data_IF_099974754511
#
_entry.id   IF_099974754511
#
_cell.length_a   1.000
_cell.length_b   1.000
_cell.length_c   1.000
_cell.angle_alpha   90.00
_cell.angle_beta   90.00
_cell.angle_gamma   90.00
#
_symmetry.space_group_name_H-M   'P 1'
#
loop_
_entity.id
_entity.type
_entity.pdbx_description
1 polymer ?
#
# COMPACT_ATOMS: atom_id res chain seq x y z
N UNK A 1 3.25 -10.86 -32.91
CA UNK A 1 4.68 -10.79 -31.79
C UNK A 1 4.85 -11.67 -30.93
N UNK A 2 6.50 -12.40 -31.45
CA UNK A 2 6.33 -13.56 -30.70
C UNK A 2 7.43 -13.10 -29.32
N UNK A 3 8.01 -14.22 -28.77
CA UNK A 3 9.06 -14.06 -27.83
C UNK A 3 10.53 -13.63 -28.60
N UNK A 4 10.59 -13.98 -29.74
CA UNK A 4 11.38 -13.82 -30.61
C UNK A 4 12.14 -12.71 -30.98
N UNK A 5 10.89 -11.77 -31.35
CA UNK A 5 11.04 -10.38 -31.38
C UNK A 5 11.50 -9.37 -30.77
N UNK A 6 11.33 -9.98 -29.06
CA UNK A 6 11.85 -9.52 -28.17
C UNK A 6 13.58 -9.64 -28.34
N UNK A 7 13.99 -10.45 -28.33
CA UNK A 7 15.12 -11.22 -28.28
C UNK A 7 15.69 -10.40 -29.39
N UNK A 8 15.65 -10.63 -30.41
CA UNK A 8 16.13 -9.81 -31.84
C UNK A 8 16.03 -8.27 -31.34
N UNK A 9 15.26 -7.96 -30.67
CA UNK A 9 15.49 -6.28 -30.18
C UNK A 9 16.32 -6.34 -29.18
N UNK A 10 17.18 -7.18 -28.77
CA UNK A 10 18.60 -7.09 -28.02
C UNK A 10 17.92 -6.33 -26.32
N UNK A 11 16.52 -7.09 -26.01
CA UNK A 11 16.34 -6.34 -24.80
C UNK A 11 16.34 -7.27 -23.47
N UNK A 12 16.43 -8.17 -23.62
CA UNK A 12 16.87 -9.19 -22.63
C UNK A 12 16.30 -10.60 -23.22
N UNK A 13 17.36 -11.63 -22.78
CA UNK A 13 17.59 -13.17 -23.03
C UNK A 13 16.15 -13.69 -23.21
N UNK A 14 16.28 -14.74 -23.53
CA UNK A 14 14.47 -15.64 -23.70
C UNK A 14 14.31 -15.86 -22.49
N UNK A 15 15.43 -16.85 -21.58
CA UNK A 15 15.63 -17.43 -20.04
C UNK A 15 15.16 -15.92 -19.42
N UNK A 16 15.75 -14.60 -19.42
CA UNK A 16 15.08 -13.57 -18.43
C UNK A 16 13.67 -13.35 -18.80
N UNK A 17 13.14 -13.33 -20.21
CA UNK A 17 11.89 -13.03 -20.51
C UNK A 17 11.07 -13.98 -19.85
N UNK A 18 11.31 -15.31 -20.43
CA UNK A 18 10.64 -16.35 -18.99
C UNK A 18 10.35 -16.70 -17.94
N UNK A 19 11.41 -16.35 -17.37
CA UNK A 19 11.17 -15.80 -15.80
C UNK A 19 10.26 -14.53 -15.43
N UNK A 20 10.70 -13.43 -15.94
CA UNK A 20 9.84 -12.32 -15.83
C UNK A 20 8.06 -12.67 -16.48
N UNK A 21 7.60 -13.13 -17.49
CA UNK A 21 6.68 -13.64 -17.67
C UNK A 21 5.82 -14.38 -16.58
N UNK A 22 6.82 -15.51 -15.85
CA UNK A 22 6.43 -16.71 -14.84
C UNK A 22 6.26 -15.33 -13.57
N UNK A 23 6.41 -14.23 -13.32
CA UNK A 23 6.76 -13.91 -12.03
C UNK A 23 8.01 -13.92 -11.52
N UNK A 24 8.41 -15.03 -11.60
CA UNK A 24 10.19 -15.19 -11.00
C UNK A 24 11.02 -14.21 -10.87
N UNK A 25 11.32 -12.80 -11.61
CA UNK A 25 11.88 -12.28 -11.65
C UNK A 25 11.11 -10.93 -11.66
N UNK A 26 11.80 -9.74 -10.53
CA UNK A 26 11.64 -8.27 -10.51
C UNK A 26 11.88 -7.65 -11.87
N UNK A 27 10.81 -6.75 -12.57
CA UNK A 27 10.82 -6.37 -13.77
C UNK A 27 11.70 -4.75 -13.43
N UNK A 28 12.90 -4.28 -14.35
CA UNK A 28 13.01 -3.12 -13.77
C UNK A 28 12.18 -2.07 -14.52
N UNK A 29 11.88 -0.51 -14.27
CA UNK A 29 11.23 -0.14 -15.38
C UNK A 29 11.64 0.38 -16.55
N UNK A 30 13.35 0.07 -16.58
CA UNK A 30 14.03 0.53 -18.12
C UNK A 30 13.20 -0.58 -19.13
N UNK A 31 13.34 -1.95 -18.63
CA UNK A 31 13.10 -3.17 -18.88
C UNK A 31 11.54 -2.86 -19.32
N UNK A 32 10.48 -2.13 -18.96
CA UNK A 32 9.31 -1.99 -18.97
C UNK A 32 8.96 -1.12 -20.60
N UNK A 33 9.77 -0.09 -20.00
CA UNK A 33 9.37 0.69 -21.43
C UNK A 33 9.79 0.49 -22.66
N UNK A 34 11.33 -0.80 -22.68
CA UNK A 34 11.73 -0.91 -23.65
C UNK A 34 10.64 -2.39 -24.53
N UNK A 35 10.09 -2.84 -23.76
CA UNK A 35 8.93 -4.28 -23.81
C UNK A 35 7.47 -3.31 -24.61
N UNK A 36 7.38 -2.30 -24.04
CA UNK A 36 6.44 -1.49 -24.07
C UNK A 36 6.50 -0.96 -25.66
N UNK A 37 7.57 0.12 -26.14
CA UNK A 37 7.99 -0.18 -27.32
C UNK A 37 8.24 -1.13 -28.25
N UNK A 38 8.39 -1.93 -28.19
CA UNK A 38 8.49 -3.38 -29.07
C UNK A 38 6.60 -3.54 -28.94
N UNK A 39 6.15 -3.57 -28.07
CA UNK A 39 4.74 -4.23 -28.05
C UNK A 39 3.90 -3.37 -28.48
N UNK A 40 4.32 -1.78 -28.75
CA UNK A 40 3.66 -1.17 -29.44
C UNK A 40 2.51 -0.81 -28.44
N UNK A 41 2.88 -0.56 -27.12
CA UNK A 41 1.85 0.06 -26.05
C UNK A 41 1.67 1.56 -26.24
N UNK A 42 0.73 2.30 -25.86
CA UNK A 42 0.12 3.47 -25.54
C UNK A 42 0.78 3.97 -24.55
N UNK A 43 1.10 5.38 -24.67
CA UNK A 43 2.07 6.02 -23.41
C UNK A 43 1.70 6.31 -22.68
N UNK A 44 0.44 6.49 -22.27
CA UNK A 44 -0.46 6.30 -20.95
C UNK A 44 -0.33 4.69 -20.00
N UNK A 45 -0.41 4.14 -20.95
CA UNK A 45 -0.27 2.29 -20.27
C UNK A 45 1.05 2.16 -19.84
N UNK A 46 2.01 2.29 -20.77
CA UNK A 46 3.45 2.72 -20.97
C UNK A 46 3.88 3.25 -19.43
N UNK A 47 3.36 4.34 -19.45
CA UNK A 47 3.51 5.77 -18.22
C UNK A 47 3.28 4.38 -16.64
N UNK A 48 2.12 4.07 -16.63
CA UNK A 48 1.54 3.19 -15.62
C UNK A 48 2.01 2.11 -15.70
N UNK A 49 2.49 1.13 -16.61
CA UNK A 49 3.77 -0.12 -16.40
C UNK A 49 4.94 0.03 -15.41
N UNK A 50 5.60 1.31 -16.12
CA UNK A 50 6.41 1.62 -15.89
C UNK A 50 6.47 2.19 -14.12
N UNK A 51 5.59 3.17 -13.34
CA UNK A 51 5.46 3.39 -12.48
C UNK A 51 5.23 1.95 -11.05
N UNK A 52 4.38 1.03 -12.11
CA UNK A 52 4.14 -0.52 -11.52
C UNK A 52 5.52 -0.51 -11.29
N UNK A 53 6.24 -1.01 -12.04
CA UNK A 53 7.77 -1.15 -11.71
C UNK A 53 8.48 -0.28 -10.81
N UNK A 54 8.60 0.57 -10.82
CA UNK A 54 9.28 1.14 -9.89
C UNK A 54 8.90 1.26 -8.37
N UNK A 55 7.61 0.57 -8.37
CA UNK A 55 7.24 0.29 -6.80
C UNK A 55 7.50 -1.36 -6.16
N UNK A 56 7.51 -2.09 -7.72
CA UNK A 56 8.12 -3.08 -7.53
C UNK A 56 9.68 -3.05 -6.70
N UNK A 57 10.44 -1.93 -7.36
CA UNK A 57 12.24 -2.14 -7.00
C UNK A 57 12.26 -1.47 -5.89
N UNK A 58 11.83 -0.75 -5.24
CA UNK A 58 11.51 -0.01 -4.02
C UNK A 58 12.23 -0.67 -2.88
N UNK A 59 13.36 -1.18 -2.44
CA UNK A 59 14.11 -2.16 -1.50
C UNK A 59 13.23 -1.75 0.10
N UNK A 60 12.86 -0.67 0.11
CA UNK A 60 12.38 -0.41 1.51
C UNK A 60 11.13 -0.80 1.61
N UNK A 61 10.70 -1.74 0.83
CA UNK A 61 9.05 -2.77 1.78
C UNK A 61 9.91 -4.00 1.50
N UNK A 62 10.69 -4.59 0.78
CA UNK A 62 11.06 -5.77 0.79
C UNK A 62 11.87 -6.36 2.10
N UNK A 63 12.41 -5.09 2.85
CA UNK A 63 12.40 -6.09 4.39
C UNK A 63 11.40 -6.60 5.28
N UNK A 64 10.53 -6.32 4.23
CA UNK A 64 9.26 -6.86 4.97
C UNK A 64 9.32 -8.75 4.63
N UNK A 65 10.15 -8.64 3.60
CA UNK A 65 10.13 -9.97 2.97
C UNK A 65 8.66 -11.05 2.65
N UNK A 66 9.03 -12.25 2.87
CA UNK A 66 7.71 -13.09 2.73
C UNK A 66 6.34 -12.86 3.35
N UNK A 67 6.51 -11.81 4.73
CA UNK A 67 5.17 -11.46 5.23
C UNK A 67 4.48 -10.38 4.17
N UNK A 68 4.57 -9.80 3.21
CA UNK A 68 3.79 -9.01 2.01
C UNK A 68 3.76 -9.87 1.02
N UNK A 69 2.39 -9.74 0.78
CA UNK A 69 1.74 -10.14 -0.73
C UNK A 69 2.33 -9.23 -2.01
N UNK A 70 2.47 -9.79 -3.00
CA UNK A 70 3.24 -8.53 -4.06
C UNK A 70 2.32 -7.46 -4.36
N UNK A 71 0.76 -7.79 -4.44
CA UNK A 71 0.15 -7.22 -4.51
C UNK A 71 -0.62 -5.74 -3.72
N UNK A 72 0.37 -6.08 -2.08
CA UNK A 72 0.00 -5.30 -1.10
C UNK A 72 1.51 -4.25 -1.18
N UNK A 73 2.54 -5.10 -1.66
CA UNK A 73 4.01 -4.45 -1.29
C UNK A 73 3.63 -2.69 -2.64
N UNK A 74 2.76 -3.33 -3.66
CA UNK A 74 2.79 -2.12 -4.90
C UNK A 74 2.19 -1.33 -4.34
N UNK A 75 0.51 -1.73 -3.38
CA UNK A 75 -0.09 -0.67 -2.73
C UNK A 75 0.71 -0.37 -2.27
N UNK A 76 1.50 -0.38 -1.04
CA UNK A 76 2.20 0.18 -0.40
C UNK A 76 3.19 1.41 -0.93
N UNK A 77 3.54 0.81 -1.95
CA UNK A 77 4.75 2.18 -3.17
C UNK A 77 3.35 3.44 -3.28
N UNK A 78 2.42 2.88 -4.22
CA UNK A 78 1.49 3.90 -4.86
C UNK A 78 0.90 4.66 -3.25
N UNK A 79 0.87 3.96 -2.25
CA UNK A 79 0.17 5.19 -1.21
C UNK A 79 1.53 6.07 -0.61
N UNK A 80 2.39 5.73 -0.51
CA UNK A 80 3.71 6.36 -0.09
C UNK A 80 4.51 7.39 -1.57
N UNK A 81 3.73 7.22 -2.54
CA UNK A 81 4.32 8.20 -3.38
C UNK A 81 2.86 9.49 -4.23
N UNK A 82 1.78 8.98 -3.57
CA UNK A 82 0.44 9.87 -3.61
C UNK A 82 0.96 11.20 -3.64
N UNK A 83 0.13 12.18 -3.82
CA UNK A 83 -0.18 13.44 -3.97
C UNK A 83 -1.97 13.72 -3.10
N UNK A 84 -2.49 12.30 -3.33
CA UNK A 84 -3.81 12.74 -2.69
C UNK A 84 -4.41 11.10 -2.73
N UNK A 85 -5.40 10.75 -1.48
CA UNK A 85 -5.53 9.66 -1.44
C UNK A 85 -7.11 9.64 -0.70
N UNK A 86 -8.03 9.43 -1.29
CA UNK A 86 -9.09 8.84 -1.14
C UNK A 86 -9.61 7.55 -0.59
N UNK A 87 -9.93 7.40 0.86
CA UNK A 87 -10.19 6.08 1.52
C UNK A 87 -11.42 5.97 2.00
N UNK A 88 -11.91 4.85 2.06
CA UNK A 88 -13.40 4.34 2.10
C UNK A 88 -13.05 3.13 3.02
N UNK A 89 -13.66 3.22 4.57
CA UNK A 89 -13.77 2.39 5.90
C UNK A 89 -14.82 2.21 6.30
N UNK A 90 -15.51 1.40 5.73
CA UNK A 90 -17.08 0.91 6.43
C UNK A 90 -17.16 0.39 8.03
N UNK A 91 -16.48 -0.67 8.75
CA UNK A 91 -16.12 -1.59 9.14
C UNK A 91 -14.70 -1.15 10.55
N UNK A 92 -13.46 -0.18 10.00
CA UNK A 92 -12.39 -0.75 11.37
C UNK A 92 -12.18 0.83 10.58
N UNK A 93 -11.36 1.38 11.62
CA UNK A 93 -10.34 2.64 11.44
C UNK A 93 -9.30 2.33 10.12
N UNK A 94 -9.06 3.04 9.08
CA UNK A 94 -8.11 2.62 8.21
C UNK A 94 -6.93 2.88 8.89
N UNK A 95 -5.89 1.55 8.03
CA UNK A 95 -4.55 2.01 8.81
C UNK A 95 -3.59 2.69 9.44
N UNK A 96 -3.54 3.98 7.92
CA UNK A 96 -2.98 5.35 8.50
C UNK A 96 -3.16 5.87 9.47
N UNK A 97 -4.33 5.31 10.51
CA UNK A 97 -5.09 6.34 11.63
C UNK A 97 -5.31 5.24 12.61
N UNK A 98 -4.59 4.20 12.64
CA UNK A 98 -4.67 3.52 13.84
C UNK A 98 -3.76 3.76 14.71
N UNK A 99 -3.73 3.61 15.89
CA UNK A 99 -2.92 3.61 17.06
C UNK A 99 -1.80 1.99 17.25
N UNK A 100 -0.99 1.98 17.52
CA UNK A 100 -0.18 0.61 18.04
C UNK A 100 -1.32 -0.33 18.32
N UNK A 101 -2.19 0.02 19.72
CA UNK A 101 -2.68 -1.04 20.43
C UNK A 101 -3.89 -1.67 19.89
N UNK A 102 -4.80 -0.30 18.40
CA UNK A 102 -5.59 -0.76 17.70
C UNK A 102 -5.07 -1.73 16.88
N UNK A 103 -3.98 -1.66 16.15
CA UNK A 103 -3.64 -2.00 14.91
C UNK A 103 -3.32 -3.39 15.34
N UNK A 104 -2.51 -3.67 17.01
CA UNK A 104 -2.36 -5.07 17.26
C UNK A 104 -3.55 -5.91 17.54
N UNK A 105 -4.45 -5.29 18.08
CA UNK A 105 -5.79 -6.10 18.27
C UNK A 105 -6.79 -5.98 16.90
N UNK A 106 -6.66 -5.62 15.86
CA UNK A 106 -7.06 -6.02 14.37
C UNK A 106 -6.33 -6.92 14.02
N UNK A 107 -4.65 -7.29 14.25
CA UNK A 107 -3.88 -8.50 13.64
C UNK A 107 -4.25 -9.35 14.62
N UNK A 108 -3.93 -9.44 15.56
CA UNK A 108 -4.69 -10.96 16.73
C UNK A 108 -6.40 -11.46 15.73
N UNK A 109 -7.14 -10.30 15.51
CA UNK A 109 -8.88 -10.78 15.26
C UNK A 109 -8.68 -11.17 13.57
N UNK A 110 -7.57 -10.84 13.01
CA UNK A 110 -7.47 -11.13 11.52
C UNK A 110 -7.02 -12.19 11.08
N UNK A 111 -6.04 -12.83 12.17
CA UNK A 111 -4.98 -14.22 11.60
C UNK A 111 -5.43 -15.10 12.71
N UNK A 112 -6.10 -16.31 12.47
CA UNK A 112 -6.37 -17.47 14.03
C UNK A 112 -5.26 -17.82 14.15
N UNK A 113 -4.13 -18.23 13.25
CA UNK A 113 -2.56 -18.80 14.00
C UNK A 113 -1.72 -18.08 14.41
N UNK A 114 -1.50 -16.24 14.04
CA UNK A 114 -1.02 -15.80 14.48
C UNK A 114 -0.20 -16.01 15.14
N UNK A 115 1.43 -15.80 15.09
CA UNK A 115 2.38 -16.47 16.24
C UNK A 115 2.46 -14.02 16.76
N UNK A 116 2.71 -14.31 18.09
CA UNK A 116 2.86 -12.84 18.65
C UNK A 116 3.97 -11.98 17.13
N UNK A 117 5.10 -12.44 16.92
CA UNK A 117 6.27 -12.09 15.87
C UNK A 117 5.35 -11.72 14.70
N UNK A 118 4.12 -12.00 13.98
CA UNK A 118 3.49 -11.92 12.88
C UNK A 118 2.70 -10.90 13.32
N UNK A 119 1.87 -10.84 14.63
CA UNK A 119 1.15 -9.52 15.15
C UNK A 119 2.14 -8.17 15.35
N UNK A 120 3.45 -8.00 15.71
CA UNK A 120 4.35 -7.15 15.67
C UNK A 120 4.64 -6.99 14.36
N UNK A 121 5.04 -7.33 13.19
CA UNK A 121 5.61 -7.37 12.30
C UNK A 121 4.73 -6.60 11.50
N UNK A 122 3.58 -7.06 11.91
CA UNK A 122 1.87 -6.30 11.22
C UNK A 122 1.24 -5.01 11.31
N UNK A 123 1.81 -4.96 12.95
CA UNK A 123 1.98 -3.35 13.55
C UNK A 123 2.83 -2.90 13.32
N UNK A 124 3.94 -3.07 12.68
CA UNK A 124 5.19 -2.56 12.30
C UNK A 124 5.40 -1.80 11.20
N UNK A 125 4.53 -2.24 9.81
CA UNK A 125 4.78 -2.34 8.83
C UNK A 125 3.54 -1.19 8.60
N UNK A 126 2.48 -1.43 9.94
CA UNK A 126 1.61 -0.20 9.71
C UNK A 126 2.23 1.52 10.29
N UNK A 127 2.56 1.26 11.36
CA UNK A 127 3.42 1.80 11.89
C UNK A 127 4.39 2.95 10.91
N UNK A 128 5.29 1.80 10.14
CA UNK A 128 6.62 2.54 8.88
C UNK A 128 5.45 3.42 7.61
N UNK A 129 4.38 3.06 7.14
CA UNK A 129 3.25 3.19 6.76
C UNK A 129 3.11 4.97 6.68
N UNK A 130 2.39 4.94 7.94
CA UNK A 130 2.30 6.21 8.85
C UNK A 130 3.76 7.23 8.44
N UNK A 131 4.49 6.79 9.22
CA UNK A 131 5.80 7.51 9.27
C UNK A 131 5.98 7.90 8.12
N UNK A 132 6.38 7.20 6.72
CA UNK A 132 6.65 7.29 5.37
C UNK A 132 5.30 8.59 4.65
N UNK A 133 4.49 8.77 4.78
CA UNK A 133 3.27 9.57 4.63
C UNK A 133 3.45 10.63 4.98
N UNK A 134 3.19 10.76 6.69
CA UNK A 134 2.99 11.77 7.37
C UNK A 134 4.17 12.77 7.83
N UNK A 135 5.63 12.13 7.66
CA UNK A 135 6.82 13.08 7.75
C UNK A 135 7.36 13.57 6.42
N UNK A 136 6.34 13.49 5.48
CA UNK A 136 7.22 13.87 4.05
C UNK A 136 7.11 15.25 3.96
N UNK A 137 7.92 15.87 3.14
CA UNK A 137 8.31 17.53 3.53
C UNK A 137 6.76 17.77 2.78
N UNK A 138 6.12 17.51 1.50
CA UNK A 138 4.98 17.65 1.32
C UNK A 138 3.83 16.31 1.71
N UNK A 139 3.01 16.27 2.29
CA UNK A 139 2.28 15.17 2.77
C UNK A 139 0.90 15.33 1.68
N UNK A 140 0.25 13.83 1.40
CA UNK A 140 -0.77 14.13 0.68
C UNK A 140 -2.04 14.51 1.24
N UNK A 141 -2.76 15.27 0.23
CA UNK A 141 -4.51 15.31 0.77
C UNK A 141 -4.79 13.84 1.03
N UNK A 142 -5.44 14.00 2.65
CA UNK A 142 -6.05 12.79 2.73
C UNK A 142 -7.72 12.65 2.70
N UNK A 143 -8.49 12.18 2.08
CA UNK A 143 -9.92 12.06 2.69
C UNK A 143 -10.43 10.78 2.94
N UNK A 144 -11.22 10.86 3.96
CA UNK A 144 -11.28 9.44 4.43
C UNK A 144 -13.16 9.46 4.84
N UNK A 145 -13.54 8.94 4.20
CA UNK A 145 -14.80 8.08 4.44
C UNK A 145 -14.87 7.24 5.27
N UNK A 146 -15.61 7.22 6.78
CA UNK A 146 -15.55 6.26 7.52
C UNK A 146 -17.21 6.02 8.04
N UNK A 147 -17.01 4.77 7.98
CA UNK A 147 -18.52 4.18 8.63
C UNK A 147 -18.27 4.40 9.99
N UNK A 148 -20.40 4.70 10.10
CA UNK A 148 -20.05 5.13 11.70
C UNK A 148 -19.78 3.70 13.09
N UNK A 149 -20.18 2.55 11.91
CA UNK A 149 -19.85 1.20 12.56
C UNK A 149 -18.37 1.22 13.24
N UNK A 150 -17.23 1.33 11.90
CA UNK A 150 -15.98 1.47 12.63
C UNK A 150 -15.52 2.48 14.05
N UNK A 151 -16.52 3.12 14.10
CA UNK A 151 -16.13 4.49 15.71
C UNK A 151 -16.83 3.40 16.62
N UNK A 152 -17.75 2.73 16.55
CA UNK A 152 -19.10 2.58 17.52
C UNK A 152 -18.29 0.63 17.64
N UNK A 153 -17.84 0.22 16.77
CA UNK A 153 -17.26 -1.29 17.38
C UNK A 153 -16.11 -1.23 18.10
N UNK A 154 -16.28 -2.52 19.13
CA UNK A 154 -15.24 -2.36 20.12
C UNK A 154 -13.96 -3.10 19.28
N UNK A 155 -12.41 -2.73 19.68
CA UNK A 155 -11.93 -3.60 18.90
C UNK A 155 -10.42 -3.32 19.97
N UNK A 156 -10.15 -3.91 20.52
CA UNK A 156 -9.11 -4.17 21.81
C UNK A 156 -10.32 -4.07 23.51
N UNK A 157 -9.35 -2.98 23.35
CA UNK A 157 -9.81 -2.41 25.20
C UNK A 157 -10.44 -1.09 25.08
N UNK A 158 -11.38 -0.31 26.10
CA UNK A 158 -11.73 0.67 25.85
C UNK A 158 -10.73 1.90 26.09
N UNK A 159 -9.88 1.79 26.88
CA UNK A 159 -8.60 2.39 26.49
C UNK A 159 -8.06 2.44 25.23
N UNK A 160 -8.11 1.72 24.40
CA UNK A 160 -7.27 1.55 23.15
C UNK A 160 -8.69 2.46 21.92
N UNK A 161 -9.86 2.30 22.08
CA UNK A 161 -11.12 3.15 21.48
C UNK A 161 -11.14 4.29 21.72
N UNK A 162 -10.18 5.09 23.29
CA UNK A 162 -10.41 6.08 23.42
C UNK A 162 -8.73 6.85 23.27
N UNK A 163 -7.72 6.00 22.99
CA UNK A 163 -6.85 6.87 22.12
C UNK A 163 -6.57 6.67 20.51
N UNK A 164 -8.08 6.37 20.16
CA UNK A 164 -8.34 7.25 18.97
C UNK A 164 -8.40 8.19 18.62
N UNK A 165 -9.54 8.46 19.60
CA UNK A 165 -9.94 10.11 19.60
C UNK A 165 -9.04 11.03 19.82
N UNK A 166 -7.96 10.66 20.17
CA UNK A 166 -6.59 11.88 20.18
C UNK A 166 -5.93 12.30 19.44
N UNK A 167 -5.29 10.73 18.98
CA UNK A 167 -4.97 10.54 17.43
C UNK A 167 -5.44 11.19 16.29
N UNK A 168 -6.76 11.53 16.20
CA UNK A 168 -7.72 12.32 15.22
C UNK A 168 -7.45 13.59 15.23
N UNK A 169 -7.30 14.43 16.98
CA UNK A 169 -7.60 15.70 16.88
C UNK A 169 -6.01 16.02 16.47
N UNK A 170 -5.02 15.21 16.82
CA UNK A 170 -3.08 15.88 16.68
C UNK A 170 -2.69 15.82 15.61
N UNK A 171 -3.13 15.35 14.96
CA UNK A 171 -2.58 16.08 13.14
C UNK A 171 -3.47 16.64 12.62
N UNK A 172 -2.86 17.70 12.66
CA UNK A 172 -3.36 19.51 11.97
C UNK A 172 -3.62 19.72 11.13
N UNK A 173 -4.11 18.94 10.11
CA UNK A 173 -3.90 18.67 8.34
C UNK A 173 -5.21 17.94 8.49
N UNK A 174 -6.54 17.70 9.05
CA UNK A 174 -7.42 16.95 9.14
C UNK A 174 -8.33 17.56 9.74
N UNK A 175 -9.26 18.48 9.55
CA UNK A 175 -10.39 18.80 9.59
C UNK A 175 -11.44 17.72 9.80
N UNK A 176 -11.88 17.66 10.63
CA UNK A 176 -12.84 16.11 10.55
C UNK A 176 -14.50 16.72 10.75
N UNK A 177 -15.19 16.83 9.60
CA UNK A 177 -16.60 17.54 9.69
C UNK A 177 -17.20 15.94 9.43
N UNK A 178 -18.01 15.47 10.58
CA UNK A 178 -19.21 14.87 10.57
C UNK A 178 -20.02 15.06 9.20
N UNK A 179 -20.17 13.88 8.13
CA UNK A 179 -20.98 14.24 6.66
C UNK A 179 -22.85 14.31 7.94
N UNK A 180 -23.34 15.77 7.49
CA UNK A 180 -24.53 15.61 8.36
C UNK A 180 -24.97 14.60 7.47
N UNK A 181 -25.85 13.37 7.82
CA UNK A 181 -26.90 12.85 7.57
C UNK A 181 -27.78 13.99 7.13
N UNK A 182 -28.43 14.24 5.17
CA UNK A 182 -29.45 14.65 4.82
C UNK A 182 -30.68 14.11 4.87
N UNK A 183 -31.64 14.38 5.78
CA UNK A 183 -33.05 13.64 5.55
C UNK A 183 -33.55 13.13 4.94
#
# INVERSE_FOLDING_TARGET
>A
MTREDVTLARICSRSKLEKLERGQNLIRPGDVRELCRVYRVDQPTTDLMTVLAYGTSDPSWLEYGDFLRPHFALYLWLESTASALSLFTPEVVHGLFQTPDYARAIEWASQIDASERDVEEGVAVRLDRQRALFTRSRPPRIELVLGETALLRPVGSAPTMAALDGTTSRSGCCGWTPARSRP
#
